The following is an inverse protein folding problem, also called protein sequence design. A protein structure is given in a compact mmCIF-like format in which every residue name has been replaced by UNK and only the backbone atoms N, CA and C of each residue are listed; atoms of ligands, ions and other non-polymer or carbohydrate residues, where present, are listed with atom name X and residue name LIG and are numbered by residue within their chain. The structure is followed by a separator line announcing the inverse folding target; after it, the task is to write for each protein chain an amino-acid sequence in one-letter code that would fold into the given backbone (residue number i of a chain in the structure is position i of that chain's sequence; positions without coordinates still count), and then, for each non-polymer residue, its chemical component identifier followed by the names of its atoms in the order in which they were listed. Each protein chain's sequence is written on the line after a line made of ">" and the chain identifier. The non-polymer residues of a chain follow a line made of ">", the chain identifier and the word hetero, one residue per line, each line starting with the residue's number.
data_IF_374581873215
#
_entry.id   IF_374581873215
#
_cell.length_a   1.000
_cell.length_b   1.000
_cell.length_c   1.000
_cell.angle_alpha   90.00
_cell.angle_beta   90.00
_cell.angle_gamma   90.00
#
_symmetry.space_group_name_H-M   'P 1'
#
loop_
_entity.id
_entity.type
_entity.pdbx_description
1 polymer ?
#
# COMPACT_ATOMS: atom_id res chain seq x y z
N UNK A 1 21.26 10.37 3.98
CA UNK A 1 19.74 10.97 3.43
C UNK A 1 18.58 10.26 4.72
N UNK A 2 17.77 11.13 5.03
CA UNK A 2 16.79 10.66 5.70
C UNK A 2 15.41 9.73 5.12
N UNK A 3 15.17 9.16 5.62
CA UNK A 3 13.75 8.05 4.99
C UNK A 3 12.71 8.08 6.19
N UNK A 4 11.80 8.50 5.50
CA UNK A 4 10.46 8.79 6.78
C UNK A 4 9.46 7.54 6.13
N UNK A 5 9.20 6.90 6.74
CA UNK A 5 7.94 5.90 6.03
C UNK A 5 6.68 7.25 6.28
N UNK A 6 5.45 6.30 5.83
CA UNK A 6 4.48 7.39 5.88
C UNK A 6 3.01 6.32 5.44
N UNK A 7 2.03 6.36 6.77
CA UNK A 7 0.96 5.26 6.59
C UNK A 7 0.20 5.99 7.28
N UNK A 8 -1.45 5.79 6.70
CA UNK A 8 -2.92 6.21 7.58
C UNK A 8 -3.61 4.69 8.12
N UNK A 9 -3.64 4.82 9.12
CA UNK A 9 -4.99 3.62 9.86
C UNK A 9 -6.44 3.90 10.05
N UNK A 10 -6.92 3.14 10.16
CA UNK A 10 -8.31 3.05 10.83
C UNK A 10 -8.75 1.52 10.68
N UNK A 11 -9.36 0.63 10.22
CA UNK A 11 -9.86 -0.33 10.44
C UNK A 11 -8.78 -1.32 10.61
N UNK A 12 -7.41 -1.17 10.02
CA UNK A 12 -6.31 -2.04 10.42
C UNK A 12 -5.37 -1.73 11.55
N UNK A 13 -5.87 -1.08 12.28
CA UNK A 13 -4.84 -0.11 13.51
C UNK A 13 -4.05 -1.59 14.27
N UNK A 14 -4.63 -2.49 14.15
CA UNK A 14 -4.14 -3.33 14.73
C UNK A 14 -2.86 -4.10 14.12
N UNK A 15 -2.87 -3.98 12.43
CA UNK A 15 -1.60 -4.57 11.80
C UNK A 15 -0.67 -3.33 11.75
N UNK A 16 -0.49 -1.87 12.71
CA UNK A 16 0.26 -1.17 12.80
C UNK A 16 2.05 -1.59 13.68
N UNK A 17 1.66 -2.45 14.47
CA UNK A 17 2.41 -2.86 15.30
C UNK A 17 3.42 -3.67 14.49
N UNK A 18 2.90 -4.87 13.65
CA UNK A 18 4.10 -5.48 12.56
C UNK A 18 4.40 -4.74 11.52
N UNK A 19 3.57 -3.76 10.89
CA UNK A 19 4.02 -2.61 10.14
C UNK A 19 5.47 -2.20 10.70
N UNK A 20 5.35 -1.21 11.73
CA UNK A 20 6.77 -0.94 12.50
C UNK A 20 7.67 -1.74 12.59
N UNK A 21 7.41 -2.85 13.02
CA UNK A 21 8.37 -4.01 13.23
C UNK A 21 8.92 -4.25 11.76
N UNK A 22 8.43 -4.54 10.64
CA UNK A 22 8.73 -4.45 9.31
C UNK A 22 9.54 -2.99 8.74
N UNK A 23 9.68 -1.80 9.02
CA UNK A 23 9.57 -0.53 8.57
C UNK A 23 11.00 -0.50 9.23
N UNK A 24 11.41 -0.84 10.47
CA UNK A 24 12.29 -0.50 11.46
C UNK A 24 13.79 -0.33 10.94
N UNK A 25 14.29 -1.63 10.19
CA UNK A 25 15.39 -1.65 9.48
C UNK A 25 15.29 -0.86 7.89
N UNK A 26 14.12 -0.29 7.91
CA UNK A 26 14.35 0.33 6.44
C UNK A 26 14.32 1.76 6.54
N UNK A 27 13.86 2.24 7.53
CA UNK A 27 13.59 3.48 7.85
C UNK A 27 13.99 4.16 8.84
N UNK A 28 14.39 5.70 8.86
CA UNK A 28 15.24 6.76 9.69
C UNK A 28 14.08 7.44 10.75
N UNK A 29 12.69 6.75 10.52
CA UNK A 29 11.40 7.16 11.37
C UNK A 29 10.19 7.29 10.91
N UNK A 30 9.15 6.95 11.59
CA UNK A 30 7.73 7.15 10.72
C UNK A 30 7.15 7.99 11.17
N UNK A 31 5.99 8.58 10.47
CA UNK A 31 4.74 9.25 10.36
C UNK A 31 3.65 8.36 10.28
N UNK A 32 2.05 8.71 11.02
CA UNK A 32 1.24 8.00 10.95
C UNK A 32 0.11 8.76 11.06
N UNK A 33 -1.10 8.87 10.42
CA UNK A 33 -2.41 9.35 10.66
C UNK A 33 -3.03 8.13 11.33
N UNK A 34 -3.30 8.55 12.35
CA UNK A 34 -4.80 8.26 13.10
C UNK A 34 -5.97 8.43 12.54
N UNK A 35 -6.44 7.63 11.62
CA UNK A 35 -8.24 7.92 11.41
C UNK A 35 -9.42 7.19 11.96
N UNK A 36 -9.01 6.74 13.37
CA UNK A 36 -9.98 6.02 13.62
C UNK A 36 -11.08 7.01 14.49
N UNK A 37 -11.37 8.51 14.17
CA UNK A 37 -12.00 9.23 14.36
C UNK A 37 -13.21 9.62 13.51
N UNK A 38 -12.45 9.31 12.26
CA UNK A 38 -13.18 10.22 11.38
C UNK A 38 -14.54 9.46 11.00
N UNK A 39 -15.70 10.42 11.04
CA UNK A 39 -16.81 10.00 10.50
C UNK A 39 -17.24 9.26 9.40
N UNK A 40 -18.11 8.68 8.67
CA UNK A 40 -18.62 8.03 6.85
C UNK A 40 -17.82 6.62 7.24
N UNK A 41 -18.00 5.65 6.16
CA UNK A 41 -17.25 4.61 5.34
C UNK A 41 -16.29 5.10 4.95
N UNK A 42 -15.44 6.06 4.33
CA UNK A 42 -14.08 6.40 3.57
C UNK A 42 -13.80 7.86 4.01
N UNK A 43 -12.57 8.14 4.63
CA UNK A 43 -12.33 10.07 4.84
C UNK A 43 -11.15 10.05 3.73
N UNK A 44 -11.06 11.56 3.49
CA UNK A 44 -10.84 12.19 2.43
C UNK A 44 -9.25 11.54 2.50
N UNK A 45 -8.75 10.59 0.92
CA UNK A 45 -7.58 9.94 0.87
C UNK A 45 -6.67 11.31 0.68
N UNK A 46 -6.53 12.61 -0.27
CA UNK A 46 -6.14 13.04 -0.82
C UNK A 46 -5.52 14.21 0.54
N UNK A 47 -6.75 14.39 1.93
CA UNK A 47 -6.48 15.26 2.77
C UNK A 47 -5.41 14.81 3.79
N UNK A 48 -5.58 13.25 3.97
CA UNK A 48 -4.86 12.83 5.07
C UNK A 48 -3.16 12.38 4.12
N UNK A 49 -3.05 12.49 2.75
CA UNK A 49 -1.62 12.25 1.94
C UNK A 49 -1.29 13.81 2.36
N UNK A 50 -1.91 14.87 2.02
CA UNK A 50 -1.45 15.89 2.15
C UNK A 50 -0.68 16.00 3.91
N UNK A 51 -1.23 15.73 4.40
CA UNK A 51 -0.99 15.74 5.93
C UNK A 51 0.02 15.13 6.39
N UNK A 52 0.42 14.14 5.62
CA UNK A 52 1.58 12.64 6.26
C UNK A 52 2.49 13.34 5.24
N UNK A 53 2.58 13.85 4.00
CA UNK A 53 3.69 14.59 3.22
C UNK A 53 4.16 15.75 3.55
N UNK A 54 3.62 16.57 4.12
CA UNK A 54 4.13 18.04 4.70
C UNK A 54 4.84 17.33 6.42
N UNK A 55 4.20 16.50 7.10
CA UNK A 55 4.42 16.28 8.33
C UNK A 55 5.98 15.48 7.81
N UNK A 56 5.91 14.61 7.08
CA UNK A 56 7.43 13.77 6.46
C UNK A 56 8.41 15.41 6.46
N UNK A 57 7.83 16.10 5.20
CA UNK A 57 9.03 17.10 4.88
C UNK A 57 9.41 17.91 6.22
N UNK A 58 8.51 18.16 7.28
CA UNK A 58 8.87 19.18 8.64
C UNK A 58 9.48 18.31 9.01
N UNK A 59 10.09 16.74 9.33
CA UNK A 59 10.85 16.19 9.97
C UNK A 59 11.83 16.03 9.23
N UNK A 60 12.33 16.65 8.13
CA UNK A 60 13.27 16.62 7.36
C UNK A 60 13.46 15.34 6.60
N UNK A 61 12.81 14.60 5.80
CA UNK A 61 12.57 13.77 4.83
C UNK A 61 12.91 14.25 3.51
N UNK A 62 14.43 13.50 3.18
CA UNK A 62 15.00 13.43 1.87
C UNK A 62 14.41 12.32 0.97
N UNK A 63 14.00 11.47 1.70
CA UNK A 63 13.18 10.38 0.93
C UNK A 63 11.94 9.82 1.51
N UNK A 64 10.71 9.43 1.25
CA UNK A 64 9.41 8.62 2.17
C UNK A 64 8.80 7.59 1.14
N UNK A 65 8.63 6.60 1.93
CA UNK A 65 8.18 5.70 1.97
C UNK A 65 6.64 5.44 2.12
N UNK A 66 5.79 5.31 1.36
CA UNK A 66 4.40 5.17 1.64
C UNK A 66 4.04 4.15 1.46
N UNK A 67 3.37 3.42 2.81
CA UNK A 67 2.67 1.97 2.63
C UNK A 67 1.43 1.98 3.45
N UNK A 68 0.87 0.80 3.36
CA UNK A 68 -0.44 0.69 4.35
C UNK A 68 -0.36 -0.19 5.35
N UNK A 69 -1.11 -0.45 6.19
CA UNK A 69 -0.83 -1.09 7.01
C UNK A 69 -1.12 -2.66 7.12
N UNK A 70 -1.24 -2.95 5.75
CA UNK A 70 -1.78 -4.45 5.55
C UNK A 70 -0.46 -4.70 4.38
N UNK A 71 0.64 -4.07 4.12
CA UNK A 71 1.52 -4.37 3.04
C UNK A 71 2.83 -3.99 4.12
N UNK A 72 3.49 -5.49 3.16
CA UNK A 72 4.80 -5.73 4.01
C UNK A 72 5.94 -5.59 3.02
N UNK A 73 6.86 -5.17 3.23
CA UNK A 73 8.04 -5.11 2.13
C UNK A 73 9.31 -6.67 2.73
N UNK A 74 9.38 -7.16 1.46
CA UNK A 74 10.82 -7.88 1.59
C UNK A 74 11.65 -7.54 1.87
N UNK A 75 12.59 -8.91 3.33
CA UNK A 75 13.20 -8.69 4.08
C UNK A 75 14.37 -7.38 3.67
N UNK A 76 15.28 -8.03 2.11
CA UNK A 76 16.34 -7.76 1.15
C UNK A 76 15.70 -6.14 1.01
N UNK A 77 14.98 -5.61 1.22
CA UNK A 77 14.92 -3.55 1.02
C UNK A 77 15.65 -3.41 1.98
N UNK A 78 15.80 -3.76 3.21
CA UNK A 78 16.41 -3.21 4.45
C UNK A 78 18.10 -3.14 3.86
N UNK A 79 18.77 -4.50 3.41
CA UNK A 79 20.05 -3.95 2.58
C UNK A 79 20.14 -3.57 1.40
N UNK A 80 19.38 -2.78 1.05
CA UNK A 80 18.72 -2.05 -0.05
C UNK A 80 18.82 -0.69 -0.17
N UNK A 81 18.23 -0.35 0.63
CA UNK A 81 17.64 1.05 0.77
C UNK A 81 18.62 2.24 1.03
N UNK A 82 19.69 1.97 1.78
CA UNK A 82 21.11 2.82 1.02
C UNK A 82 21.43 2.70 -0.15
N UNK A 83 21.69 2.18 -0.96
CA UNK A 83 21.92 2.33 -2.14
C UNK A 83 20.62 3.02 -2.94
N UNK A 84 19.48 2.84 -2.99
CA UNK A 84 18.11 3.33 -3.34
C UNK A 84 18.26 4.84 -3.01
N UNK A 85 18.75 4.83 -2.01
CA UNK A 85 18.73 6.54 -1.58
C UNK A 85 19.69 6.92 -1.72
N UNK A 86 20.97 6.43 -2.39
CA UNK A 86 22.06 7.63 -2.41
C UNK A 86 22.10 8.57 -3.40
N UNK A 87 20.83 8.38 -4.54
CA UNK A 87 21.24 9.59 -5.27
C UNK A 87 20.34 10.65 -5.26
N UNK A 88 20.64 11.97 -5.60
CA UNK A 88 19.90 12.95 -5.52
C UNK A 88 18.78 13.34 -6.53
N UNK A 89 18.64 11.93 -7.20
CA UNK A 89 17.49 12.49 -8.84
C UNK A 89 16.24 12.28 -8.23
N UNK A 90 15.09 12.71 -8.40
CA UNK A 90 13.83 12.58 -8.71
C UNK A 90 13.23 11.33 -9.49
N UNK A 91 13.98 9.89 -8.40
CA UNK A 91 13.54 9.04 -8.68
C UNK A 91 12.32 8.35 -7.61
N UNK A 92 11.05 7.38 -8.45
CA UNK A 92 9.85 6.70 -7.27
C UNK A 92 10.31 5.54 -7.83
N UNK A 93 10.79 4.42 -6.41
CA UNK A 93 11.05 3.38 -6.95
C UNK A 93 9.75 2.74 -6.66
N UNK A 94 9.93 1.39 -7.65
CA UNK A 94 8.58 0.57 -7.69
C UNK A 94 8.96 -0.86 -7.15
N UNK A 95 7.90 -1.48 -6.29
CA UNK A 95 7.99 -2.58 -6.00
C UNK A 95 6.96 -3.61 -6.61
N UNK A 96 7.03 -4.88 -6.80
CA UNK A 96 6.72 -6.11 -7.51
C UNK A 96 5.63 -5.96 -6.58
N UNK A 97 3.84 -6.15 -6.56
CA UNK A 97 3.06 -5.76 -5.46
C UNK A 97 2.12 -7.05 -5.81
N UNK A 98 2.63 -8.24 -4.82
CA UNK A 98 2.07 -9.06 -4.13
C UNK A 98 1.05 -9.31 -3.61
N UNK A 99 -0.23 -9.35 -4.52
CA UNK A 99 -1.51 -9.70 -3.40
C UNK A 99 -1.66 -11.24 -3.10
N UNK A 100 -1.96 -11.24 -1.85
CA UNK A 100 -1.65 -12.44 -0.82
C UNK A 100 -3.01 -13.41 -1.15
N UNK A 101 -3.35 -14.89 -1.61
CA UNK A 101 -3.60 -15.28 -0.94
C UNK A 101 -4.14 -16.41 -0.19
N UNK A 102 -2.55 -16.18 0.50
CA UNK A 102 -2.63 -17.31 2.02
C UNK A 102 -0.95 -16.08 2.76
N UNK A 103 -0.96 -17.02 3.89
CA UNK A 103 0.37 -16.36 4.76
C UNK A 103 1.52 -16.74 3.62
N UNK A 104 1.55 -17.64 2.60
CA UNK A 104 2.74 -18.22 1.70
C UNK A 104 2.83 -17.88 0.56
N UNK A 105 1.62 -17.47 -0.14
CA UNK A 105 1.67 -17.27 -1.67
C UNK A 105 0.50 -16.37 -2.19
N UNK A 106 1.41 -15.73 -3.51
CA UNK A 106 0.43 -14.93 -3.79
C UNK A 106 -0.02 -15.05 -5.42
N UNK A 107 -1.09 -14.12 -6.08
CA UNK A 107 -1.74 -14.64 -7.24
C UNK A 107 -0.55 -14.28 -8.14
N UNK A 108 -0.82 -14.58 -9.29
CA UNK A 108 0.45 -14.09 -10.62
C UNK A 108 -0.16 -14.20 -11.91
N UNK A 109 -1.46 -14.69 -11.77
CA UNK A 109 -2.39 -14.76 -13.45
C UNK A 109 -2.32 -13.40 -13.85
N UNK A 110 -2.93 -13.31 -15.03
CA UNK A 110 -2.92 -11.81 -15.56
C UNK A 110 -2.02 -10.31 -15.08
N UNK A 111 -3.26 -9.69 -14.38
CA UNK A 111 -2.98 -8.07 -13.96
C UNK A 111 -2.59 -8.77 -12.66
N UNK A 112 -2.73 -9.54 -11.65
CA UNK A 112 -2.17 -10.13 -10.22
C UNK A 112 -0.79 -9.93 -10.57
N UNK A 113 -0.04 -10.61 -11.63
CA UNK A 113 1.40 -10.90 -11.42
C UNK A 113 2.41 -9.75 -12.41
N UNK A 114 1.48 -8.98 -13.06
CA UNK A 114 2.03 -7.61 -13.44
C UNK A 114 1.52 -5.57 -12.13
N UNK A 115 1.57 -5.89 -11.71
CA UNK A 115 1.18 -4.97 -10.57
C UNK A 115 2.30 -4.49 -9.62
N UNK A 116 2.58 -3.02 -10.17
CA UNK A 116 4.00 -2.41 -9.38
C UNK A 116 3.06 -1.28 -8.70
N UNK A 117 3.94 -1.14 -7.37
CA UNK A 117 3.70 0.18 -7.18
C UNK A 117 5.02 1.29 -6.40
N UNK A 118 5.13 2.27 -7.05
CA UNK A 118 6.17 3.36 -6.71
C UNK A 118 5.91 3.82 -5.11
N UNK A 119 6.01 3.01 -4.20
CA UNK A 119 6.09 3.47 -2.58
C UNK A 119 7.63 4.24 -2.24
N UNK A 120 8.36 4.30 -2.68
CA UNK A 120 9.49 4.82 -2.00
C UNK A 120 9.79 6.09 -3.12
N UNK A 121 9.95 7.44 -2.76
CA UNK A 121 10.35 8.50 -3.91
C UNK A 121 10.93 9.85 -2.88
N UNK A 122 11.91 10.26 -3.72
CA UNK A 122 12.58 11.61 -3.35
C UNK A 122 11.37 12.35 -3.04
N UNK A 123 11.43 12.73 -1.45
CA UNK A 123 10.43 13.75 -0.48
C UNK A 123 10.31 15.22 -1.62
N UNK A 124 9.40 15.92 -1.82
CA UNK A 124 9.05 16.91 -2.74
C UNK A 124 8.61 18.08 -1.57
N UNK A 125 7.84 18.74 -2.50
CA UNK A 125 7.01 19.88 -2.16
C UNK A 125 5.21 19.62 -1.73
N UNK A 126 4.91 19.77 -0.88
CA UNK A 126 3.49 18.73 -0.56
C UNK A 126 2.83 19.58 -1.29
N UNK A 127 2.59 20.95 -1.56
CA UNK A 127 1.54 21.71 -2.40
C UNK A 127 1.58 21.44 -3.69
N UNK A 128 2.71 20.56 -4.05
CA UNK A 128 2.64 20.18 -5.78
C UNK A 128 1.68 19.00 -5.59
N UNK A 129 0.97 18.29 -4.46
CA UNK A 129 0.68 17.15 -4.59
C UNK A 129 -0.52 17.47 -4.67
N UNK A 130 -1.29 16.85 -5.87
CA UNK A 130 -2.66 17.39 -6.55
C UNK A 130 -3.96 15.81 -7.20
N UNK A 131 -3.12 14.61 -6.40
CA UNK A 131 -4.33 13.42 -6.65
C UNK A 131 -5.57 13.14 -6.28
N UNK A 132 -6.64 13.85 -7.57
CA UNK A 132 -7.45 13.44 -7.22
C UNK A 132 -8.72 12.31 -7.00
N UNK A 133 -7.57 11.16 -7.81
CA UNK A 133 -8.05 9.79 -8.21
C UNK A 133 -8.12 8.99 -6.92
N UNK A 134 -9.07 7.99 -6.29
CA UNK A 134 -8.64 6.92 -5.76
C UNK A 134 -7.36 5.91 -6.43
N UNK A 135 -6.67 5.67 -5.47
CA UNK A 135 -5.34 5.03 -6.27
C UNK A 135 -4.48 5.36 -7.12
N UNK A 136 -4.70 6.85 -6.45
CA UNK A 136 -3.71 8.03 -7.55
C UNK A 136 -2.14 8.05 -6.73
N UNK A 137 -1.41 8.64 -7.80
CA UNK A 137 0.35 8.23 -7.71
C UNK A 137 0.56 9.51 -6.24
N UNK A 138 1.56 8.83 -5.19
CA UNK A 138 2.07 9.39 -4.22
C UNK A 138 3.35 10.35 -4.51
N UNK A 139 3.37 11.06 -5.29
CA UNK A 139 4.13 11.58 -6.49
C UNK A 139 3.39 12.42 -7.30
N UNK A 140 3.44 13.76 -7.63
CA UNK A 140 2.87 14.44 -8.98
C UNK A 140 4.09 14.40 -10.25
N UNK A 141 3.02 13.52 -11.46
CA UNK A 141 3.58 13.18 -12.75
C UNK A 141 3.77 14.40 -13.56
N UNK A 142 3.72 15.31 -12.60
CA UNK A 142 4.55 16.50 -13.37
C UNK A 142 5.98 16.91 -13.37
N UNK A 143 6.13 16.64 -11.96
CA UNK A 143 7.95 16.94 -11.17
C UNK A 143 8.81 16.31 -11.72
N UNK A 144 8.12 15.19 -13.02
CA UNK A 144 9.28 14.61 -13.49
C UNK A 144 10.06 13.35 -12.93
N UNK A 145 9.48 12.83 -12.03
CA UNK A 145 10.01 11.76 -11.76
C UNK A 145 10.13 10.30 -12.46
N UNK A 146 11.33 9.97 -12.04
CA UNK A 146 12.03 8.60 -13.24
C UNK A 146 11.29 7.62 -12.56
N UNK A 147 10.58 6.33 -12.37
CA UNK A 147 9.93 5.41 -12.55
C UNK A 147 10.77 4.35 -12.55
N UNK A 148 10.92 3.38 -11.50
CA UNK A 148 11.70 1.91 -11.73
C UNK A 148 12.12 1.42 -10.69
N UNK A 149 11.95 -0.09 -11.26
CA UNK A 149 11.51 -1.07 -10.64
C UNK A 149 13.01 -1.51 -10.21
N UNK A 150 12.56 -1.90 -8.53
CA UNK A 150 13.60 -2.20 -7.63
C UNK A 150 13.83 -3.71 -8.09
N UNK A 151 13.17 -4.46 -8.46
CA UNK A 151 13.14 -6.30 -8.63
C UNK A 151 12.87 -6.78 -6.90
N UNK A 152 12.47 -6.20 -6.25
CA UNK A 152 12.10 -6.40 -4.31
C UNK A 152 9.91 -6.62 -4.53
N UNK A 153 9.69 -7.37 -3.91
CA UNK A 153 8.58 -7.29 -3.38
C UNK A 153 8.21 -6.89 -2.20
N UNK A 154 6.50 -5.83 -2.49
CA UNK A 154 5.25 -5.41 -1.63
C UNK A 154 4.04 -6.23 -1.72
N UNK A 155 4.18 -6.75 -0.56
CA UNK A 155 3.24 -7.88 -0.19
C UNK A 155 2.11 -7.20 0.30
N UNK A 156 0.54 -7.45 0.35
CA UNK A 156 -0.34 -6.85 0.29
C UNK A 156 -1.57 -8.36 0.58
N UNK A 157 -1.25 -8.09 2.42
CA UNK A 157 -2.37 -9.22 3.12
C UNK A 157 -3.72 -8.84 3.40
N UNK A 158 -4.13 -8.27 2.73
CA UNK A 158 -5.87 -7.80 2.68
C UNK A 158 -6.53 -8.80 1.43
N UNK A 159 -5.73 -9.38 1.05
CA UNK A 159 -6.65 -10.04 0.19
C UNK A 159 -6.21 -11.70 0.50
N UNK A 160 -5.71 -12.15 1.43
CA UNK A 160 -5.62 -13.43 2.20
C UNK A 160 -6.94 -13.98 2.18
N UNK A 161 -7.73 -12.98 3.23
CA UNK A 161 -8.92 -13.80 3.62
C UNK A 161 -10.13 -13.92 2.55
N UNK A 162 -10.68 -14.38 1.97
CA UNK A 162 -11.65 -14.52 1.30
C UNK A 162 -12.82 -13.41 1.61
N UNK A 163 -13.67 -13.25 2.64
CA UNK A 163 -14.44 -12.13 2.89
C UNK A 163 -13.65 -10.66 2.96
N UNK A 164 -12.47 -10.37 3.12
CA UNK A 164 -11.94 -9.18 3.03
C UNK A 164 -11.77 -8.88 1.21
N UNK A 165 -11.25 -9.76 0.44
CA UNK A 165 -11.93 -9.46 -1.12
C UNK A 165 -13.33 -9.30 -1.01
N UNK A 166 -14.38 -10.02 -0.32
CA UNK A 166 -15.63 -9.47 -1.08
C UNK A 166 -16.15 -8.13 -0.72
N UNK A 167 -15.77 -8.10 0.64
CA UNK A 167 -15.65 -6.47 1.45
C UNK A 167 -15.07 -5.47 0.38
N UNK A 168 -14.17 -5.48 0.22
CA UNK A 168 -13.01 -4.98 -0.64
C UNK A 168 -14.03 -4.45 -1.98
N UNK A 169 -14.48 -5.71 -2.86
CA UNK A 169 -15.38 -5.67 -3.89
C UNK A 169 -16.79 -4.54 -3.49
N UNK A 170 -17.33 -4.31 -2.51
CA UNK A 170 -18.59 -4.36 -2.09
C UNK A 170 -18.52 -2.67 -1.60
N UNK A 171 -17.03 -2.50 -1.11
CA UNK A 171 -16.56 -1.32 -0.46
C UNK A 171 -16.28 -0.33 -1.85
N UNK A 172 -15.46 -1.07 -3.23
CA UNK A 172 -15.43 -0.58 -4.36
C UNK A 172 -16.42 0.08 -5.08
N UNK A 173 -17.52 -0.75 -5.56
CA UNK A 173 -19.19 -0.72 -5.69
C UNK A 173 -19.66 0.56 -5.12
N UNK A 174 -19.18 0.60 -4.45
CA UNK A 174 -20.17 2.00 -3.57
C UNK A 174 -18.92 3.26 -3.61
N UNK A 175 -17.76 3.51 -3.77
CA UNK A 175 -17.25 4.72 -3.98
C UNK A 175 -17.12 4.82 -5.55
N UNK A 176 -17.21 4.19 -6.57
CA UNK A 176 -17.32 3.97 -7.86
C UNK A 176 -18.85 3.30 -8.18
N UNK A 177 -19.36 3.49 -8.30
CA UNK A 177 -20.49 2.89 -8.56
C UNK A 177 -20.57 3.29 -10.72
N UNK A 178 -20.06 3.80 -11.00
CA UNK A 178 -20.21 3.99 -12.40
C UNK A 178 -18.85 3.30 -12.98
N UNK A 179 -17.94 2.85 -12.48
CA UNK A 179 -16.65 2.47 -12.96
C UNK A 179 -15.58 3.62 -13.66
N UNK A 180 -15.92 4.95 -13.04
CA UNK A 180 -15.15 5.77 -13.58
C UNK A 180 -13.58 5.94 -13.38
N UNK A 181 -13.46 5.02 -12.07
CA UNK A 181 -11.74 5.35 -11.48
C UNK A 181 -11.43 3.87 -12.23
N UNK A 182 -12.28 2.91 -12.46
CA UNK A 182 -11.58 1.32 -13.11
C UNK A 182 -12.47 0.99 -13.94
N UNK A 183 -12.04 1.55 -15.04
CA UNK A 183 -12.95 0.13 -16.33
C UNK A 183 -12.70 -1.21 -16.40
N UNK A 184 -12.41 -2.05 -16.08
CA UNK A 184 -12.36 -3.43 -16.02
C UNK A 184 -13.69 -3.92 -14.81
N UNK A 185 -14.06 -2.61 -13.79
CA UNK A 185 -14.99 -3.44 -12.65
C UNK A 185 -14.24 -3.89 -11.69
N UNK A 186 -14.98 -4.24 -10.47
CA UNK A 186 -14.43 -4.87 -9.26
C UNK A 186 -14.58 -6.47 -9.37
N UNK A 187 -15.14 -6.86 -9.81
CA UNK A 187 -15.72 -8.50 -10.21
C UNK A 187 -14.30 -9.44 -9.73
N UNK A 188 -13.03 -8.86 -10.49
CA UNK A 188 -11.93 -9.37 -10.80
C UNK A 188 -11.44 -9.61 -9.33
N UNK A 189 -11.70 -9.17 -8.08
CA UNK A 189 -11.33 -8.92 -6.79
C UNK A 189 -11.39 -10.04 -6.22
N UNK A 190 -12.90 -10.89 -6.33
CA UNK A 190 -13.77 -12.33 -5.94
C UNK A 190 -13.22 -13.71 -6.94
N UNK A 191 -12.85 -13.00 -8.13
CA UNK A 191 -12.64 -14.00 -9.17
C UNK A 191 -11.63 -14.99 -9.14
N UNK A 192 -11.82 -16.52 -9.03
CA UNK A 192 -10.48 -17.00 -8.60
C UNK A 192 -10.28 -17.87 -9.73
N UNK A 193 -11.23 -17.87 -11.16
CA UNK A 193 -11.12 -18.88 -11.98
C UNK A 193 -10.01 -18.90 -12.76
N UNK A 194 -9.48 -20.56 -13.11
CA UNK A 194 -8.70 -20.34 -13.25
C UNK A 194 -6.84 -19.44 -12.56
N UNK A 195 -7.16 -19.19 -11.61
CA UNK A 195 -6.23 -18.28 -10.43
C UNK A 195 -5.05 -19.46 -10.36
N UNK A 196 -3.96 -18.41 -10.29
CA UNK A 196 -2.50 -19.30 -10.33
C UNK A 196 -1.61 -18.41 -9.14
N UNK A 197 -1.13 -19.13 -8.42
CA UNK A 197 -0.24 -18.90 -7.40
C UNK A 197 1.45 -19.65 -7.23
N UNK A 198 1.85 -18.33 -6.56
CA UNK A 198 3.10 -18.60 -6.22
C UNK A 198 3.65 -18.60 -5.02
N UNK A 199 4.07 -19.39 -4.24
CA UNK A 199 5.00 -19.38 -3.23
C UNK A 199 6.36 -18.56 -3.03
N UNK A 200 5.63 -17.95 -1.89
CA UNK A 200 7.11 -16.91 -1.70
C UNK A 200 8.58 -17.56 -1.72
N UNK A 201 9.12 -17.07 -3.00
CA UNK A 201 10.35 -18.13 -2.88
C UNK A 201 10.87 -17.38 -1.53
N UNK A 202 12.40 -18.53 -1.39
CA UNK A 202 13.08 -18.79 -0.19
C UNK A 202 14.28 -17.35 -0.20
N UNK A 203 14.25 -16.86 0.61
CA UNK A 203 15.00 -15.35 0.96
C UNK A 203 14.65 -14.31 0.74
N UNK A 204 13.44 -14.26 -0.02
CA UNK A 204 12.47 -12.95 -0.54
C UNK A 204 11.10 -12.69 0.61
N UNK A 205 11.45 -13.99 1.54
CA UNK A 205 10.20 -13.46 2.68
C UNK A 205 10.32 -11.80 3.40
N UNK A 206 9.50 -11.47 3.95
CA UNK A 206 9.18 -10.84 5.02
C UNK A 206 8.79 -10.98 6.37
N UNK A 207 9.20 -9.98 7.47
CA UNK A 207 9.40 -10.36 8.70
C UNK A 207 8.55 -8.97 9.20
N UNK A 208 7.55 -9.13 10.35
CA UNK A 208 7.50 -10.59 11.19
C UNK A 208 6.63 -11.25 10.26
N UNK A 209 6.13 -12.83 10.03
CA UNK A 209 5.63 -13.16 9.69
C UNK A 209 4.04 -13.10 9.77
N UNK A 210 3.01 -12.69 8.80
CA UNK A 210 1.25 -12.34 8.94
C UNK A 210 0.93 -13.71 9.60
N UNK A 211 -0.11 -13.63 10.92
CA UNK A 211 -1.13 -14.02 11.62
C UNK A 211 -2.21 -13.85 10.91
N UNK A 212 -2.61 -14.70 10.34
CA UNK A 212 -4.22 -13.75 10.15
C UNK A 212 -5.27 -13.46 11.30
N UNK A 213 -5.98 -12.83 11.40
CA UNK A 213 -6.76 -12.54 12.59
C UNK A 213 -8.27 -12.87 12.38
N UNK A 214 -8.63 -12.93 10.91
CA UNK A 214 -9.57 -13.15 10.53
C UNK A 214 -10.79 -11.72 11.01
N UNK A 215 -10.05 -10.60 10.97
CA UNK A 215 -10.74 -9.26 10.92
C UNK A 215 -11.16 -8.86 9.62
N UNK A 216 -12.07 -7.89 9.71
CA UNK A 216 -12.40 -6.94 8.29
C UNK A 216 -11.49 -6.10 8.53
N UNK A 217 -10.64 -5.58 7.77
CA UNK A 217 -10.14 -4.20 7.68
C UNK A 217 -10.47 -3.24 7.21
N UNK A 218 -11.64 -3.18 6.90
CA UNK A 218 -12.46 -1.67 6.45
C UNK A 218 -13.88 -1.71 6.81
N UNK A 219 -14.54 -0.82 6.35
CA UNK A 219 -16.00 -1.18 6.59
C UNK A 219 -16.69 -1.76 5.96
N UNK A 220 -17.24 -2.95 6.45
CA UNK A 220 -18.16 -3.84 5.96
C UNK A 220 -19.22 -3.41 5.81
N UNK A 221 -19.54 -3.35 4.41
CA UNK A 221 -21.04 -2.98 3.50
C UNK A 221 -21.46 -4.58 3.05
N UNK A 222 -21.03 -5.51 3.43
CA UNK A 222 -21.75 -6.94 2.66
C UNK A 222 -22.95 -7.15 3.67
N UNK A 223 -22.60 -6.87 5.11
CA UNK A 223 -23.67 -7.00 6.24
C UNK A 223 -24.90 -5.82 6.12
N UNK A 224 -24.80 -4.97 5.26
CA UNK A 224 -25.95 -4.04 5.54
C UNK A 224 -26.72 -4.54 4.01
N UNK A 225 -26.51 -5.43 3.30
CA UNK A 225 -27.51 -5.99 2.48
C UNK A 225 -28.31 -7.16 2.46
N UNK A 226 -28.01 -7.38 4.07
CA UNK A 226 -28.97 -8.73 4.70
C UNK A 226 -30.23 -7.99 5.33
N UNK A 227 -30.27 -6.64 5.11
CA UNK A 227 -30.99 -6.06 5.99
C UNK A 227 -32.79 -5.56 5.28
#
# INVERSE_FOLDING_TARGET
>A
MRTIAVFSYRYDAHLVPDLVANLDPIVDGWIAFDDRQAQGIFSSETQRRTLLLESARDAGADWILAVDPDERLERATADRIGQLTSRHQRIAWGFRFREMYSSTDYRIDGIWGAKMQHRLFRAYDPVRYRSQELHGLWYPGDLGFREKDTDLNLYHLKMIEPKRRSGRQALYRHLDPKHEMQDIGYDYLTDETDARFERIPPGRGYHPPHVDDGRMWMADLTAEAEG
#
